data_IF_571275968190
#
_entry.id   IF_571275968190
#
_cell.length_a   1.000
_cell.length_b   1.000
_cell.length_c   1.000
_cell.angle_alpha   90.00
_cell.angle_beta   90.00
_cell.angle_gamma   90.00
#
_symmetry.space_group_name_H-M   'P 1'
#
loop_
_entity.id
_entity.type
_entity.pdbx_description
1 polymer ?
#
# COMPACT_ATOMS: atom_id res chain seq x y z
N UNK A 1 19.69 0.59 6.36
CA UNK A 1 19.32 1.69 4.80
C UNK A 1 18.13 0.67 4.02
N UNK A 2 17.79 -0.54 4.13
CA UNK A 2 16.46 -0.62 3.63
C UNK A 2 15.21 0.31 4.21
N UNK A 3 14.89 0.28 5.44
CA UNK A 3 13.52 1.33 5.41
C UNK A 3 13.61 2.24 5.08
N UNK A 4 14.76 3.45 4.59
CA UNK A 4 14.44 4.46 3.80
C UNK A 4 14.03 3.93 2.57
N UNK A 5 15.15 3.62 1.79
CA UNK A 5 14.95 3.16 0.24
C UNK A 5 13.50 2.37 0.27
N UNK A 6 13.09 1.08 1.23
CA UNK A 6 11.34 0.40 1.09
C UNK A 6 10.07 1.71 0.66
N UNK A 7 10.58 2.36 1.79
CA UNK A 7 9.33 3.70 1.97
C UNK A 7 9.44 4.43 0.89
N UNK A 8 10.77 4.96 0.12
CA UNK A 8 10.48 5.41 -1.46
C UNK A 8 10.30 4.86 -2.29
N UNK A 9 10.85 3.30 -2.29
CA UNK A 9 9.98 2.70 -3.17
C UNK A 9 8.38 2.41 -3.32
N UNK A 10 8.05 2.01 -2.48
CA UNK A 10 6.62 1.88 -2.15
C UNK A 10 5.31 3.33 -2.97
N UNK A 11 6.32 4.33 -1.59
CA UNK A 11 5.46 5.59 -2.60
C UNK A 11 5.54 5.90 -3.82
N UNK A 12 6.64 5.75 -4.47
CA UNK A 12 6.37 6.04 -5.93
C UNK A 12 5.90 4.82 -6.71
N UNK A 13 5.84 3.54 -6.42
CA UNK A 13 5.23 2.55 -7.00
C UNK A 13 3.71 2.73 -7.07
N UNK A 14 3.46 2.90 -5.69
CA UNK A 14 1.46 3.16 -5.38
C UNK A 14 0.96 4.33 -5.90
N UNK A 15 2.21 5.22 -5.83
CA UNK A 15 1.92 6.64 -5.96
C UNK A 15 1.24 6.61 -7.51
N UNK A 16 2.38 5.69 -8.36
CA UNK A 16 2.16 6.02 -9.52
C UNK A 16 0.78 4.85 -9.81
N UNK A 17 0.69 3.91 -9.41
CA UNK A 17 -0.55 3.41 -9.42
C UNK A 17 -1.71 3.75 -9.20
N UNK A 18 -2.33 4.63 -8.30
CA UNK A 18 -3.31 5.62 -7.52
C UNK A 18 -4.19 5.52 -9.05
N UNK A 19 -3.78 6.08 -10.33
CA UNK A 19 -5.20 5.95 -11.35
C UNK A 19 -5.96 4.75 -11.75
N UNK A 20 -4.78 3.67 -11.47
CA UNK A 20 -5.50 2.57 -11.81
C UNK A 20 -6.86 1.74 -10.50
N UNK A 21 -6.03 2.01 -9.15
CA UNK A 21 -6.81 2.28 -7.86
C UNK A 21 -7.90 2.75 -7.71
N UNK A 22 -7.72 4.44 -8.39
CA UNK A 22 -8.83 4.59 -8.21
C UNK A 22 -10.15 3.88 -9.41
N UNK A 23 -10.01 4.07 -10.25
CA UNK A 23 -10.53 3.16 -11.03
C UNK A 23 -11.18 1.61 -10.60
N UNK A 24 -10.38 0.84 -10.01
CA UNK A 24 -10.93 -0.59 -9.58
C UNK A 24 -11.34 -0.08 -8.26
N UNK A 25 -11.56 0.66 -7.29
CA UNK A 25 -12.01 1.45 -5.96
C UNK A 25 -13.97 1.81 -6.93
N UNK A 26 -13.70 2.31 -7.68
CA UNK A 26 -15.18 2.98 -8.53
C UNK A 26 -16.03 1.99 -8.96
N UNK A 27 -14.87 0.61 -9.16
CA UNK A 27 -15.67 -0.10 -10.20
C UNK A 27 -16.33 -1.16 -8.89
N UNK A 28 -15.61 -1.34 -7.99
CA UNK A 28 -16.03 -2.35 -6.81
C UNK A 28 -17.07 -1.81 -5.90
N UNK A 29 -16.65 -0.06 -6.02
CA UNK A 29 -18.35 0.46 -5.21
C UNK A 29 -19.37 0.68 -5.93
N UNK A 30 -19.59 1.09 -7.40
CA UNK A 30 -20.68 1.30 -8.16
C UNK A 30 -20.78 0.12 -9.41
N UNK A 31 -20.29 -1.36 -9.44
CA UNK A 31 -20.26 -2.53 -10.50
C UNK A 31 -21.45 -1.96 -11.82
N UNK A 32 -22.77 -1.18 -11.56
CA UNK A 32 -23.70 -1.13 -12.22
C UNK A 32 -23.09 -0.32 -13.39
N UNK A 33 -22.82 1.17 -12.45
CA UNK A 33 -22.41 2.50 -13.13
C UNK A 33 -21.08 2.12 -13.97
N UNK A 34 -20.17 1.21 -13.52
CA UNK A 34 -18.81 0.93 -14.09
C UNK A 34 -18.69 0.12 -14.05
N UNK A 35 -19.74 -0.55 -15.88
CA UNK A 35 -19.55 -1.76 -15.90
C UNK A 35 -18.52 -2.35 -17.31
N UNK A 36 -18.17 -1.65 -17.57
CA UNK A 36 -17.37 -1.71 -18.89
C UNK A 36 -15.82 -1.88 -18.86
N UNK A 37 -15.35 -2.58 -17.46
CA UNK A 37 -14.15 -2.87 -17.45
C UNK A 37 -13.10 -1.94 -17.16
N UNK A 38 -12.11 -1.87 -16.97
CA UNK A 38 -10.57 -0.96 -16.52
C UNK A 38 -10.63 0.24 -17.37
N UNK A 39 -10.47 -0.26 -18.84
CA UNK A 39 -10.50 0.89 -19.80
C UNK A 39 -11.70 1.37 -19.96
N UNK A 40 -12.64 0.91 -19.79
CA UNK A 40 -14.27 1.67 -19.88
C UNK A 40 -14.52 2.64 -18.51
N UNK A 41 -13.94 2.37 -17.06
CA UNK A 41 -14.26 3.25 -16.26
C UNK A 41 -13.10 4.08 -16.15
N UNK A 42 -12.22 4.51 -16.48
CA UNK A 42 -10.95 5.22 -17.40
C UNK A 42 -11.61 6.73 -18.15
N UNK A 43 -12.00 6.11 -19.17
CA UNK A 43 -12.91 6.74 -20.04
C UNK A 43 -13.54 7.91 -20.06
N UNK A 44 -14.57 6.55 -18.91
CA UNK A 44 -15.61 7.56 -18.00
C UNK A 44 -15.88 8.07 -16.97
N UNK A 45 -14.66 7.66 -16.25
CA UNK A 45 -14.34 8.82 -15.22
C UNK A 45 -13.93 10.38 -15.86
N UNK A 46 -12.73 10.02 -16.45
CA UNK A 46 -12.00 11.09 -17.43
C UNK A 46 -13.32 12.24 -17.91
N UNK A 47 -14.41 11.74 -18.62
CA UNK A 47 -15.27 12.20 -19.35
C UNK A 47 -16.57 12.96 -18.30
N UNK A 48 -16.55 12.20 -17.25
CA UNK A 48 -17.38 13.10 -16.06
C UNK A 48 -16.70 13.99 -15.17
N UNK A 49 -15.27 13.63 -14.64
CA UNK A 49 -15.34 14.13 -13.98
C UNK A 49 -13.89 14.80 -13.82
N UNK A 50 -13.14 14.33 -15.35
CA UNK A 50 -11.88 15.30 -15.93
C UNK A 50 -10.57 13.91 -15.13
N UNK A 51 -9.47 14.47 -15.93
CA UNK A 51 -8.31 13.93 -15.76
C UNK A 51 -8.07 13.63 -14.27
N UNK A 52 -8.07 14.62 -13.52
CA UNK A 52 -7.39 14.61 -12.01
C UNK A 52 -8.40 13.62 -11.29
N UNK A 53 -9.44 13.44 -11.49
CA UNK A 53 -10.00 13.01 -10.45
C UNK A 53 -9.90 11.18 -10.41
N UNK A 54 -8.71 10.94 -11.65
CA UNK A 54 -7.72 9.56 -10.69
C UNK A 54 -7.08 10.00 -10.32
N UNK A 55 -6.36 11.30 -10.02
CA UNK A 55 -5.27 11.17 -8.43
C UNK A 55 -6.34 11.17 -7.11
N UNK A 56 -7.26 11.34 -7.07
CA UNK A 56 -7.97 11.22 -5.87
C UNK A 56 -7.59 10.29 -4.83
N UNK A 57 -7.25 10.62 -3.76
CA UNK A 57 -6.30 9.94 -2.62
C UNK A 57 -5.06 9.80 -2.99
N UNK A 58 -4.16 10.60 -3.94
CA UNK A 58 -2.81 10.04 -3.98
C UNK A 58 -1.65 10.57 -2.65
N UNK A 59 -2.31 11.99 -1.97
CA UNK A 59 -1.81 12.22 -0.91
C UNK A 59 -1.83 11.27 -0.03
N UNK A 60 -2.92 10.81 0.53
CA UNK A 60 -2.36 9.66 1.40
C UNK A 60 -1.82 8.41 1.31
N UNK A 61 -2.14 7.80 0.14
CA UNK A 61 -1.45 6.53 -1.19
C UNK A 61 -0.34 6.90 -0.24
N UNK A 62 0.79 8.25 -1.13
CA UNK A 62 1.85 8.35 -1.40
C UNK A 62 2.58 8.52 0.58
N UNK A 63 1.47 9.05 1.50
CA UNK A 63 2.23 8.91 2.61
C UNK A 63 2.18 7.67 3.86
N UNK A 64 1.15 7.10 3.23
CA UNK A 64 1.02 5.66 3.88
C UNK A 64 1.71 4.77 3.51
N UNK A 65 1.74 5.09 2.18
CA UNK A 65 2.96 3.71 1.70
C UNK A 65 4.42 3.96 1.77
N UNK A 66 4.53 5.02 1.88
CA UNK A 66 5.80 5.74 2.95
C UNK A 66 6.55 5.10 4.03
N UNK A 67 5.44 4.82 4.79
CA UNK A 67 5.44 5.06 6.50
C UNK A 67 4.93 3.06 6.51
N UNK A 68 4.16 2.55 5.43
CA UNK A 68 4.31 1.07 5.63
C UNK A 68 5.36 0.55 4.85
N UNK A 69 6.19 1.22 3.82
CA UNK A 69 7.22 0.64 3.27
C UNK A 69 8.86 0.80 4.51
N UNK A 70 8.42 1.47 4.82
CA UNK A 70 9.32 1.91 6.15
C UNK A 70 9.63 0.48 7.20
N UNK A 71 8.31 0.87 7.56
CA UNK A 71 8.18 -0.33 8.79
C UNK A 71 8.59 -1.71 7.96
N UNK A 72 7.45 -1.91 6.88
CA UNK A 72 7.95 -3.30 6.26
C UNK A 72 9.12 -4.14 6.27
N UNK A 73 9.73 -2.89 5.29
CA UNK A 73 11.62 -3.33 4.93
C UNK A 73 12.64 -2.89 6.15
N UNK A 74 12.40 -1.94 6.85
CA UNK A 74 13.34 -2.02 8.35
C UNK A 74 12.71 -3.24 8.83
N UNK A 75 11.71 -3.34 9.24
CA UNK A 75 11.51 -4.17 10.27
C UNK A 75 11.75 -5.71 9.97
N UNK A 76 11.65 -6.18 8.64
CA UNK A 76 11.76 -7.80 8.23
C UNK A 76 13.43 -7.63 8.17
N UNK A 77 14.15 -6.63 8.25
CA UNK A 77 15.84 -5.92 8.49
C UNK A 77 15.59 -6.51 10.21
N UNK A 78 15.39 -5.86 10.91
CA UNK A 78 15.57 -5.63 12.20
C UNK A 78 15.03 -7.26 12.41
N UNK A 79 13.88 -7.62 12.79
CA UNK A 79 13.66 -9.20 12.92
C UNK A 79 14.22 -10.30 12.39
N UNK A 80 14.63 -10.42 11.17
CA UNK A 80 15.67 -10.98 10.55
C UNK A 80 17.22 -11.15 11.34
N UNK A 81 17.60 -9.85 11.56
CA UNK A 81 19.42 -9.62 12.31
C UNK A 81 18.51 -10.59 13.87
N UNK A 82 17.87 -10.01 14.40
CA UNK A 82 17.52 -10.21 16.33
C UNK A 82 17.63 -11.67 15.94
N UNK A 83 16.76 -12.37 14.83
CA UNK A 83 16.35 -14.16 14.85
C UNK A 83 17.80 -14.68 14.92
N UNK A 84 18.76 -13.71 13.83
CA UNK A 84 20.09 -14.72 13.52
C UNK A 84 20.85 -14.82 15.16
N UNK A 85 20.85 -13.25 15.76
CA UNK A 85 21.84 -13.35 16.94
C UNK A 85 21.18 -14.14 17.92
N UNK A 86 20.27 -14.42 18.21
CA UNK A 86 19.42 -14.98 19.27
C UNK A 86 19.23 -16.76 19.01
N UNK A 87 19.20 -17.47 17.84
CA UNK A 87 19.56 -18.24 17.60
C UNK A 87 20.74 -19.21 17.21
N UNK A 88 21.90 -18.62 17.20
CA UNK A 88 23.41 -18.57 16.12
C UNK A 88 23.10 -19.05 14.57
N UNK A 89 24.01 -18.88 13.82
CA UNK A 89 24.20 -19.11 12.63
C UNK A 89 23.42 -20.33 11.89
N UNK A 90 23.71 -21.10 12.54
CA UNK A 90 23.59 -22.55 12.29
C UNK A 90 22.05 -23.08 12.31
N UNK A 91 21.22 -23.19 13.64
CA UNK A 91 20.12 -23.30 13.31
C UNK A 91 19.48 -21.67 12.74
N UNK A 92 19.29 -20.75 12.57
CA UNK A 92 18.65 -19.77 11.93
C UNK A 92 18.79 -20.02 10.45
N UNK A 93 20.01 -20.89 9.87
CA UNK A 93 20.15 -21.33 8.51
C UNK A 93 19.13 -22.28 8.32
N UNK A 94 18.85 -23.83 8.94
CA UNK A 94 17.79 -24.62 9.42
C UNK A 94 16.54 -23.81 9.42
N UNK A 95 16.29 -22.71 10.18
CA UNK A 95 14.79 -22.65 10.27
C UNK A 95 14.95 -21.17 9.14
N UNK A 96 15.52 -20.93 8.21
CA UNK A 96 15.10 -19.89 7.52
C UNK A 96 13.60 -19.28 6.70
N UNK A 97 12.97 -20.13 6.58
CA UNK A 97 11.73 -20.30 6.14
C UNK A 97 11.02 -19.45 7.26
N UNK A 98 11.02 -20.12 8.55
CA UNK A 98 9.63 -19.44 9.39
C UNK A 98 10.11 -18.23 10.07
N UNK A 99 11.78 -17.72 10.04
CA UNK A 99 12.34 -16.72 10.26
C UNK A 99 11.67 -15.12 9.80
N UNK A 100 11.90 -16.04 8.40
CA UNK A 100 11.57 -14.89 6.84
C UNK A 100 9.88 -14.66 6.99
N UNK A 101 9.13 -15.73 7.60
CA UNK A 101 7.85 -15.46 7.62
C UNK A 101 7.73 -14.48 8.64
N UNK A 102 7.71 -14.88 10.00
CA UNK A 102 7.84 -14.45 11.60
C UNK A 102 8.26 -12.97 10.97
N UNK A 103 9.17 -12.67 10.79
CA UNK A 103 10.00 -11.26 10.60
C UNK A 103 9.01 -10.39 9.27
N UNK A 104 8.48 -11.05 8.78
CA UNK A 104 7.73 -10.21 7.50
C UNK A 104 6.42 -10.29 8.53
N UNK A 105 5.74 -11.16 9.11
CA UNK A 105 4.45 -10.97 9.43
C UNK A 105 4.63 -9.92 10.45
N UNK A 106 5.65 -10.06 11.78
CA UNK A 106 5.33 -9.03 12.63
C UNK A 106 6.02 -7.42 11.89
N UNK A 107 6.57 -7.21 11.05
CA UNK A 107 6.82 -5.90 10.23
C UNK A 107 5.67 -5.52 9.60
N UNK A 108 4.71 -6.20 9.14
CA UNK A 108 3.70 -6.28 8.16
C UNK A 108 2.60 -5.88 9.09
N UNK A 109 2.30 -6.49 10.19
CA UNK A 109 1.35 -5.82 11.08
C UNK A 109 1.50 -4.34 11.72
N UNK A 110 3.22 -4.12 12.44
CA UNK A 110 3.69 -3.00 12.88
C UNK A 110 3.38 -1.92 11.75
N UNK A 111 3.63 -2.25 10.71
CA UNK A 111 3.21 -1.25 9.60
C UNK A 111 1.86 -0.91 9.12
N UNK A 112 0.84 -1.98 9.31
CA UNK A 112 -0.58 -1.99 8.96
C UNK A 112 -1.23 -0.51 9.97
N UNK A 113 -0.94 -0.85 11.28
CA UNK A 113 -1.25 0.24 12.01
C UNK A 113 -1.01 1.71 11.87
N UNK A 114 -0.32 1.90 10.93
CA UNK A 114 0.02 2.71 10.22
C UNK A 114 -0.95 3.21 9.09
N UNK A 115 -0.64 2.04 8.12
CA UNK A 115 -1.29 2.11 6.43
C UNK A 115 -2.71 2.25 6.68
N UNK A 116 -3.56 1.42 7.59
CA UNK A 116 -4.90 1.50 7.71
C UNK A 116 -5.72 2.47 7.71
N UNK A 117 -5.35 3.23 8.11
CA UNK A 117 -5.80 4.67 8.84
C UNK A 117 -6.34 5.23 7.19
N UNK A 118 -4.89 5.71 6.50
CA UNK A 118 -4.76 6.46 5.89
C UNK A 118 -5.43 5.69 4.09
N UNK A 119 -5.23 4.14 4.39
CA UNK A 119 -5.91 3.24 2.97
C UNK A 119 -7.58 3.96 3.33
N UNK A 120 -8.15 4.03 4.29
CA UNK A 120 -9.52 4.48 4.77
C UNK A 120 -10.01 5.63 4.49
N UNK A 121 -8.92 6.75 4.62
CA UNK A 121 -9.04 8.18 3.75
C UNK A 121 -9.52 8.25 2.37
N UNK A 122 -7.86 7.32 2.19
CA UNK A 122 -7.89 7.14 -0.12
C UNK A 122 -9.34 6.49 -0.42
N UNK A 123 -10.01 5.67 0.01
CA UNK A 123 -11.11 4.77 -0.06
C UNK A 123 -12.07 5.99 0.23
N UNK A 124 -12.64 6.35 1.46
CA UNK A 124 -13.66 7.32 1.39
C UNK A 124 -13.58 8.81 0.52
N UNK A 125 -12.17 9.21 0.37
CA UNK A 125 -12.27 10.07 -0.73
C UNK A 125 -12.08 9.53 -2.26
N UNK A 126 -12.38 8.20 -2.19
CA UNK A 126 -12.61 8.33 -3.91
C UNK A 126 -14.22 7.65 -3.92
N UNK A 127 -14.72 7.27 -2.86
CA UNK A 127 -15.83 6.84 -2.90
C UNK A 127 -17.24 8.31 -2.62
N UNK A 128 -16.63 9.48 -1.99
CA UNK A 128 -17.45 10.06 -1.72
C UNK A 128 -16.66 11.44 -1.90
N UNK A 129 -16.84 12.56 -3.09
CA UNK A 129 -16.42 13.33 -3.92
C UNK A 129 -16.38 15.16 -2.63
N UNK A 130 -17.46 14.65 -1.85
CA UNK A 130 -17.49 15.98 -0.67
C UNK A 130 -16.65 15.50 0.25
N UNK A 131 -15.94 14.41 0.62
CA UNK A 131 -15.13 14.13 1.85
C UNK A 131 -13.60 14.94 1.83
N UNK A 132 -13.15 15.85 1.05
CA UNK A 132 -11.82 16.69 0.75
C UNK A 132 -12.53 18.05 0.45
N UNK A 133 -13.51 18.54 0.40
CA UNK A 133 -14.26 19.38 0.36
C UNK A 133 -13.71 20.85 1.49
#
# INVERSE_FOLDING_TARGET
KGAAAGGICCSITHGALTPVDVVKTRVQLDPVKYNRGLVGGFKQIIGEEGAMALTTGLGATVVGYFIQGWFKFGGVEYFKIAAVDALGEEKAWEMKTPIYLGAAAGAEFIADMFLCPLEAVRIRGVSDPTFSD
#
